data_IF_986116842632
#
_entry.id   IF_986116842632
#
_cell.length_a   1.000
_cell.length_b   1.000
_cell.length_c   1.000
_cell.angle_alpha   90.00
_cell.angle_beta   90.00
_cell.angle_gamma   90.00
#
_symmetry.space_group_name_H-M   'P 1'
#
loop_
_entity.id
_entity.type
_entity.pdbx_description
1 polymer ?
#
# COMPACT_ATOMS: atom_id res chain seq x y z
N UNK A 1 5.53 -25.38 -2.83
CA UNK A 1 4.66 -24.81 -4.00
C UNK A 1 5.52 -23.68 -4.21
N UNK A 2 4.63 -22.95 -5.47
CA UNK A 2 5.67 -21.83 -5.62
C UNK A 2 5.21 -20.54 -4.89
N UNK A 3 5.88 -19.43 -4.61
CA UNK A 3 5.26 -17.83 -4.14
C UNK A 3 4.14 -17.91 -4.41
N UNK A 4 3.67 -17.31 -5.82
CA UNK A 4 3.09 -16.81 -6.65
C UNK A 4 1.25 -17.79 -6.17
N UNK A 5 1.30 -18.84 -5.85
CA UNK A 5 0.48 -19.55 -5.58
C UNK A 5 -0.17 -19.65 -4.40
N UNK A 6 0.04 -18.67 -3.36
CA UNK A 6 0.24 -18.64 -1.98
C UNK A 6 -1.09 -17.91 -1.44
N UNK A 7 -2.17 -17.04 -2.44
CA UNK A 7 -3.48 -17.24 -2.77
C UNK A 7 -4.08 -18.13 -3.43
N UNK A 8 -4.06 -18.55 -4.21
CA UNK A 8 -4.70 -19.34 -4.83
C UNK A 8 -4.40 -20.87 -5.04
N UNK A 9 -3.49 -21.45 -3.86
CA UNK A 9 -3.91 -22.95 -3.06
C UNK A 9 -5.08 -22.85 -2.34
N UNK A 10 -5.84 -23.88 -2.69
CA UNK A 10 -7.02 -24.49 -2.17
C UNK A 10 -6.89 -25.94 -0.62
N UNK A 11 -5.43 -25.90 -0.67
CA UNK A 11 -4.92 -27.01 0.61
C UNK A 11 -4.13 -26.31 1.84
N UNK A 12 -4.84 -26.67 2.83
CA UNK A 12 -3.87 -26.70 4.15
C UNK A 12 -3.19 -27.84 4.44
N UNK A 13 -1.96 -27.39 5.25
CA UNK A 13 -1.37 -28.05 5.80
C UNK A 13 -0.94 -28.66 7.33
N UNK A 14 0.05 -29.20 8.25
CA UNK A 14 0.14 -28.93 9.32
C UNK A 14 1.36 -28.05 9.48
N UNK A 15 2.62 -28.72 8.76
CA UNK A 15 3.33 -28.23 8.68
C UNK A 15 3.42 -27.39 7.47
N UNK A 16 4.09 -25.72 7.80
CA UNK A 16 4.40 -24.81 6.49
C UNK A 16 5.76 -24.94 6.68
N UNK A 17 6.96 -25.09 5.75
CA UNK A 17 7.61 -24.26 5.89
C UNK A 17 7.93 -23.50 4.47
N UNK A 18 8.05 -22.33 5.13
CA UNK A 18 8.86 -20.22 4.01
C UNK A 18 10.06 -20.88 3.74
N UNK A 19 10.39 -21.73 2.78
CA UNK A 19 11.85 -21.54 2.84
C UNK A 19 12.46 -20.52 1.77
N UNK A 20 13.42 -19.54 2.30
CA UNK A 20 13.81 -18.09 1.68
C UNK A 20 13.14 -17.28 1.68
N UNK A 21 12.73 -16.05 1.95
CA UNK A 21 11.98 -15.08 1.66
C UNK A 21 12.58 -13.76 1.23
N UNK A 22 12.85 -14.26 0.02
CA UNK A 22 13.35 -13.11 -0.79
C UNK A 22 13.03 -13.70 -2.42
N UNK A 23 12.93 -12.18 -3.89
CA UNK A 23 13.23 -13.31 -4.49
C UNK A 23 13.83 -12.16 -5.59
N UNK A 24 14.30 -12.67 -6.67
CA UNK A 24 15.06 -11.83 -7.80
C UNK A 24 14.08 -10.62 -8.49
N UNK A 25 14.14 -9.38 -8.37
CA UNK A 25 13.56 -8.63 -9.54
C UNK A 25 14.68 -8.33 -10.38
N UNK A 26 14.36 -8.79 -11.77
CA UNK A 26 15.14 -8.26 -12.70
C UNK A 26 15.16 -6.57 -13.25
N UNK A 27 14.32 -5.92 -12.84
CA UNK A 27 13.89 -4.43 -13.26
C UNK A 27 15.35 -4.01 -12.80
N UNK A 28 15.46 -4.12 -11.65
CA UNK A 28 16.17 -3.31 -10.33
C UNK A 28 17.78 -4.08 -10.05
N UNK A 29 17.92 -5.59 -10.72
CA UNK A 29 19.15 -6.43 -10.48
C UNK A 29 19.19 -6.91 -8.84
N UNK A 30 18.11 -6.95 -8.03
CA UNK A 30 18.49 -7.23 -7.01
C UNK A 30 17.82 -8.55 -5.92
N UNK A 31 17.76 -8.86 -5.18
CA UNK A 31 17.00 -9.21 -4.24
C UNK A 31 16.02 -8.45 -3.37
N UNK A 32 14.54 -8.64 -3.20
CA UNK A 32 13.63 -7.60 -3.02
C UNK A 32 12.85 -9.18 -1.62
N UNK A 33 12.81 -8.81 -0.50
CA UNK A 33 11.85 -9.55 0.58
C UNK A 33 10.46 -9.63 -0.16
N UNK A 34 9.96 -10.80 0.42
CA UNK A 34 8.06 -11.01 0.18
C UNK A 34 7.54 -10.33 1.06
N UNK A 35 6.30 -9.18 0.42
CA UNK A 35 6.08 -8.59 1.35
C UNK A 35 5.62 -9.21 2.27
N UNK A 36 4.94 -8.33 3.75
CA UNK A 36 4.73 -9.47 4.45
C UNK A 36 3.65 -9.95 4.47
N UNK A 37 2.21 -9.81 3.93
CA UNK A 37 1.29 -10.11 3.81
C UNK A 37 1.04 -11.46 3.23
N UNK A 38 2.18 -11.39 1.82
CA UNK A 38 2.29 -12.85 1.69
C UNK A 38 3.04 -13.97 2.15
N UNK A 39 3.54 -13.83 3.17
CA UNK A 39 4.25 -14.43 4.18
C UNK A 39 3.18 -14.87 5.06
N UNK A 40 2.38 -13.71 5.76
CA UNK A 40 1.19 -14.55 6.54
C UNK A 40 -0.10 -15.18 5.93
N UNK A 41 -0.29 -15.04 4.15
CA UNK A 41 -0.88 -15.60 3.80
C UNK A 41 -0.51 -17.22 3.87
N UNK A 42 0.80 -17.13 3.39
CA UNK A 42 1.61 -18.58 3.69
C UNK A 42 2.08 -19.55 4.98
N UNK A 43 1.64 -18.46 6.14
CA UNK A 43 2.01 -19.45 7.18
C UNK A 43 0.80 -19.26 7.72
N UNK A 44 -0.91 -18.87 6.97
CA UNK A 44 -1.90 -19.42 7.09
C UNK A 44 -2.78 -20.60 6.84
N UNK A 45 -1.70 -20.98 5.80
CA UNK A 45 -1.71 -22.76 5.63
C UNK A 45 -1.84 -23.28 6.37
N UNK A 46 -1.15 -23.54 7.44
CA UNK A 46 -0.37 -24.40 8.25
C UNK A 46 -1.92 -24.21 9.35
N UNK A 47 -2.97 -24.39 8.66
CA UNK A 47 -4.38 -24.91 9.66
C UNK A 47 -5.45 -25.64 8.83
N UNK A 48 -5.53 -26.82 10.01
CA UNK A 48 -6.16 -27.57 9.60
C UNK A 48 -7.34 -27.78 10.95
N UNK A 49 -8.17 -27.29 10.99
CA UNK A 49 -9.07 -27.13 12.50
C UNK A 49 -9.86 -27.95 12.84
N UNK A 50 -10.07 -28.90 11.96
CA UNK A 50 -11.00 -30.27 11.63
C UNK A 50 -10.14 -31.42 12.20
N UNK A 51 -8.62 -31.43 11.76
CA UNK A 51 -7.87 -32.48 12.04
C UNK A 51 -6.71 -32.59 13.29
N UNK A 52 -5.83 -31.49 13.47
CA UNK A 52 -5.01 -31.23 14.11
C UNK A 52 -5.21 -29.84 14.94
N UNK A 53 -4.84 -30.42 16.39
CA UNK A 53 -5.03 -29.55 17.94
C UNK A 53 -3.86 -28.18 17.55
N UNK A 54 -2.47 -28.21 16.74
CA UNK A 54 -2.18 -27.29 16.52
C UNK A 54 -1.34 -27.12 14.83
N UNK A 55 -1.05 -25.88 14.52
CA UNK A 55 -0.51 -25.86 13.02
C UNK A 55 1.19 -25.51 13.52
N UNK A 56 2.06 -26.07 12.58
CA UNK A 56 3.31 -25.10 12.80
C UNK A 56 3.63 -24.66 11.40
N UNK A 57 4.54 -23.52 11.54
CA UNK A 57 5.17 -23.17 10.60
C UNK A 57 6.94 -22.48 10.94
N UNK A 58 7.69 -23.10 9.75
CA UNK A 58 9.06 -22.65 9.69
C UNK A 58 9.20 -22.00 8.73
N UNK A 59 9.95 -20.94 9.26
CA UNK A 59 10.59 -19.65 8.21
C UNK A 59 12.12 -19.58 7.96
N UNK A 60 12.53 -19.80 7.03
CA UNK A 60 13.98 -19.73 6.94
C UNK A 60 14.09 -18.46 6.10
N UNK A 61 14.97 -17.37 6.74
CA UNK A 61 14.82 -16.22 6.19
C UNK A 61 16.82 -15.86 6.11
N UNK A 62 17.35 -14.95 5.75
CA UNK A 62 18.58 -14.19 6.22
C UNK A 62 18.24 -13.78 7.35
N UNK A 63 19.71 -14.27 8.26
CA UNK A 63 19.90 -13.44 9.56
C UNK A 63 19.43 -11.95 9.84
N UNK A 64 19.50 -11.28 8.66
CA UNK A 64 19.32 -10.04 8.83
C UNK A 64 17.57 -9.36 9.04
N UNK A 65 17.10 -10.02 8.50
CA UNK A 65 15.35 -10.48 8.58
C UNK A 65 14.85 -10.81 9.27
N UNK A 66 15.34 -11.61 10.44
CA UNK A 66 14.96 -12.58 11.49
C UNK A 66 13.85 -11.50 12.01
N UNK A 67 14.54 -10.57 12.38
CA UNK A 67 13.84 -9.52 13.63
C UNK A 67 12.65 -9.01 13.34
N UNK A 68 12.83 -8.84 11.89
CA UNK A 68 11.75 -8.19 10.98
C UNK A 68 10.56 -9.06 11.12
N UNK A 69 10.50 -10.19 10.90
CA UNK A 69 9.38 -11.50 10.81
C UNK A 69 8.95 -11.75 12.31
N UNK A 70 9.94 -11.83 13.13
CA UNK A 70 9.52 -12.18 14.34
C UNK A 70 8.13 -11.05 14.74
N UNK A 71 9.28 -9.80 14.54
CA UNK A 71 7.66 -8.52 15.17
C UNK A 71 6.66 -8.66 14.55
N UNK A 72 6.75 -8.64 13.11
CA UNK A 72 5.39 -9.38 12.57
C UNK A 72 4.21 -10.27 12.27
N UNK A 73 4.86 -11.62 12.75
CA UNK A 73 4.30 -12.36 12.91
C UNK A 73 3.61 -12.33 13.82
N UNK A 74 4.11 -11.77 15.16
CA UNK A 74 3.54 -11.83 16.60
C UNK A 74 2.91 -10.71 17.12
N UNK A 75 3.49 -9.47 16.58
CA UNK A 75 2.40 -8.15 17.00
C UNK A 75 1.32 -7.99 15.53
N UNK A 76 0.37 -7.29 15.69
CA UNK A 76 -0.54 -6.92 14.67
C UNK A 76 0.02 -6.35 13.70
N UNK A 77 -0.21 -6.20 12.46
CA UNK A 77 0.37 -5.95 11.40
C UNK A 77 -0.18 -4.12 11.10
N UNK A 78 1.13 -3.24 11.02
CA UNK A 78 0.72 -1.96 10.56
C UNK A 78 0.39 -1.85 9.30
N UNK A 79 -0.81 -0.85 8.99
CA UNK A 79 -1.17 -0.75 7.13
C UNK A 79 -1.27 0.80 7.08
N UNK A 80 -0.47 0.95 6.27
CA UNK A 80 -0.69 2.17 5.87
C UNK A 80 -1.10 2.40 4.27
N UNK A 81 -1.36 3.45 3.65
CA UNK A 81 -1.73 3.83 2.50
C UNK A 81 -0.49 3.83 1.40
N UNK A 82 -0.15 3.58 0.19
CA UNK A 82 0.20 4.15 -0.71
C UNK A 82 -0.29 4.72 -2.29
N UNK A 83 -1.38 5.16 -1.32
CA UNK A 83 -2.46 5.94 -2.40
C UNK A 83 -1.48 7.39 -3.01
N UNK A 84 -1.17 8.12 -2.51
CA UNK A 84 -0.46 8.82 -2.46
C UNK A 84 0.59 9.19 -3.81
N UNK A 85 1.51 7.74 -4.21
CA UNK A 85 2.30 7.41 -5.43
C UNK A 85 1.31 6.75 -6.23
N UNK A 86 0.27 6.55 -6.23
CA UNK A 86 -0.65 5.71 -7.24
C UNK A 86 -2.04 6.64 -7.45
N UNK A 87 -1.86 8.08 -7.42
CA UNK A 87 -3.30 8.26 -7.45
C UNK A 87 -3.76 8.92 -9.25
N UNK A 88 -2.70 9.63 -10.00
CA UNK A 88 -3.17 9.86 -11.05
C UNK A 88 -4.70 8.78 -12.09
N UNK A 89 -4.09 7.71 -12.19
CA UNK A 89 -5.27 6.97 -12.43
C UNK A 89 -6.49 6.94 -11.54
N UNK A 90 -6.36 7.16 -10.81
CA UNK A 90 -7.65 7.27 -10.09
C UNK A 90 -8.00 8.60 -10.19
N UNK A 91 -7.52 9.60 -10.74
CA UNK A 91 -8.14 11.00 -10.44
C UNK A 91 -8.52 11.28 -11.96
N UNK A 92 -7.85 10.75 -13.12
CA UNK A 92 -8.00 10.65 -14.19
C UNK A 92 -9.47 10.02 -14.50
N UNK A 93 -9.70 8.82 -13.70
CA UNK A 93 -10.87 8.09 -13.41
C UNK A 93 -12.15 8.81 -13.36
N UNK A 94 -11.84 9.76 -12.16
CA UNK A 94 -12.96 10.64 -11.11
C UNK A 94 -13.04 12.01 -11.93
N UNK A 95 -12.71 11.77 -12.77
CA UNK A 95 -12.57 13.92 -13.48
C UNK A 95 -13.91 12.95 -14.61
N UNK A 96 -13.47 11.76 -15.76
CA UNK A 96 -13.83 11.23 -16.68
C UNK A 96 -15.44 10.95 -16.20
N UNK A 97 -16.00 10.65 -14.75
CA UNK A 97 -16.89 10.23 -14.14
C UNK A 97 -17.81 11.29 -13.97
N UNK A 98 -17.10 13.04 -13.54
CA UNK A 98 -17.28 14.03 -13.24
C UNK A 98 -18.18 14.06 -11.66
N UNK A 99 -17.02 12.97 -10.75
CA UNK A 99 -17.11 13.23 -9.51
C UNK A 99 -16.04 14.15 -8.91
N UNK A 100 -15.20 14.75 -10.06
CA UNK A 100 -14.49 15.47 -9.43
C UNK A 100 -14.44 16.59 -11.38
N UNK A 101 -15.09 18.01 -10.82
CA UNK A 101 -14.86 18.74 -11.34
C UNK A 101 -14.28 20.07 -11.29
N UNK A 102 -13.48 20.03 -10.13
CA UNK A 102 -12.62 21.23 -9.87
C UNK A 102 -11.65 20.93 -8.89
N UNK A 103 -10.83 22.11 -8.74
CA UNK A 103 -9.58 21.70 -7.37
C UNK A 103 -10.12 21.27 -6.19
N UNK A 104 -11.34 22.17 -5.62
CA UNK A 104 -11.81 21.57 -4.32
C UNK A 104 -12.26 20.55 -4.27
N UNK A 105 -12.87 19.67 -5.52
CA UNK A 105 -13.94 18.66 -5.71
C UNK A 105 -12.79 17.68 -5.16
N UNK A 106 -11.71 17.66 -5.91
CA UNK A 106 -10.34 16.83 -5.69
C UNK A 106 -10.23 16.59 -4.34
N UNK A 107 -9.59 17.55 -3.44
CA UNK A 107 -9.19 18.06 -2.35
C UNK A 107 -10.29 17.03 -1.30
N UNK A 108 -12.11 17.65 -1.59
CA UNK A 108 -13.06 16.87 -1.14
C UNK A 108 -12.73 15.35 -1.18
N UNK A 109 -12.39 14.90 -2.25
CA UNK A 109 -12.75 13.36 -2.69
C UNK A 109 -11.29 12.77 -1.96
N UNK A 110 -9.93 13.42 -2.17
CA UNK A 110 -8.86 12.96 -1.12
C UNK A 110 -9.30 12.49 0.68
N UNK A 111 -10.31 13.45 1.20
CA UNK A 111 -10.90 13.53 2.58
C UNK A 111 -11.97 12.24 2.67
N UNK A 112 -12.13 11.43 1.45
CA UNK A 112 -12.83 10.33 2.14
C UNK A 112 -11.83 8.87 1.77
N UNK A 113 -10.29 9.12 1.64
CA UNK A 113 -9.32 8.18 1.19
C UNK A 113 -9.17 7.36 3.07
N UNK A 114 -8.68 6.09 2.60
CA UNK A 114 -7.33 6.01 3.75
C UNK A 114 -6.32 6.50 3.78
N UNK A 115 -6.04 7.00 2.95
CA UNK A 115 -4.85 7.96 3.05
C UNK A 115 -4.72 9.16 4.16
N UNK A 116 -5.84 9.87 3.62
CA UNK A 116 -6.38 11.42 4.38
C UNK A 116 -6.39 10.98 6.00
N UNK A 117 -6.77 9.55 6.60
CA UNK A 117 -6.93 9.30 7.90
C UNK A 117 -5.83 9.00 8.74
N UNK A 118 -4.67 8.22 7.60
CA UNK A 118 -3.41 7.54 8.22
C UNK A 118 -2.65 8.83 7.95
N UNK A 119 -2.46 10.49 7.64
CA UNK A 119 -1.81 11.32 7.45
C UNK A 119 -1.46 12.09 9.01
N UNK A 120 -3.17 12.15 9.31
CA UNK A 120 -2.98 12.37 10.83
C UNK A 120 -1.81 11.51 12.05
N UNK A 121 -2.01 9.97 11.65
CA UNK A 121 -1.65 8.98 12.70
C UNK A 121 -0.16 8.53 12.44
N UNK A 122 0.19 8.66 11.34
CA UNK A 122 1.89 8.91 10.91
C UNK A 122 2.12 10.20 9.76
N UNK A 123 2.33 11.37 10.34
CA UNK A 123 2.85 12.11 9.42
C UNK A 123 3.75 11.92 8.74
N UNK A 124 5.20 11.53 9.14
CA UNK A 124 6.10 11.25 8.84
C UNK A 124 6.65 10.42 7.85
N UNK A 125 5.74 9.19 7.77
CA UNK A 125 5.48 8.32 6.48
C UNK A 125 5.03 9.16 5.04
N UNK A 126 4.62 9.83 5.18
CA UNK A 126 3.87 10.80 3.93
C UNK A 126 4.67 11.93 4.11
N UNK A 127 5.41 12.32 4.27
CA UNK A 127 6.44 13.55 4.37
C UNK A 127 6.05 14.45 4.57
N UNK A 128 4.50 14.58 5.47
CA UNK A 128 4.50 16.18 6.11
C UNK A 128 4.73 16.02 7.59
N UNK A 129 5.04 17.74 7.72
CA UNK A 129 6.01 18.21 9.23
C UNK A 129 5.35 17.91 9.79
N UNK A 130 3.92 18.27 10.16
CA UNK A 130 3.24 18.09 11.34
C UNK A 130 1.53 18.04 11.03
N UNK A 131 0.85 17.89 12.11
CA UNK A 131 -0.54 17.52 12.04
C UNK A 131 -1.68 18.55 11.93
N UNK A 132 -1.37 20.00 12.08
CA UNK A 132 -2.32 20.44 12.08
C UNK A 132 -3.04 20.96 10.50
N UNK A 133 -4.23 21.84 11.21
CA UNK A 133 -5.31 21.38 9.55
C UNK A 133 -4.77 22.17 8.58
N UNK A 134 -3.74 23.31 9.02
CA UNK A 134 -3.24 23.79 7.77
C UNK A 134 -1.77 23.27 6.95
N UNK A 135 -1.33 22.27 8.18
CA UNK A 135 0.03 21.03 6.96
C UNK A 135 -0.92 20.24 6.44
N UNK A 136 -1.78 19.59 6.82
CA UNK A 136 -2.87 18.65 5.91
C UNK A 136 -3.38 19.38 4.73
N UNK A 137 -3.64 20.40 4.77
CA UNK A 137 -4.78 21.32 3.66
C UNK A 137 -3.84 21.51 3.36
N UNK A 138 -2.42 22.38 3.32
CA UNK A 138 -1.54 22.75 2.33
C UNK A 138 -0.86 21.72 1.50
N UNK A 139 -0.82 19.90 2.55
CA UNK A 139 0.24 18.86 1.39
C UNK A 139 -0.93 18.13 1.01
N UNK A 140 -2.71 18.58 0.83
CA UNK A 140 -3.54 17.65 0.20
C UNK A 140 -3.56 18.66 -1.05
N UNK A 141 -3.25 20.31 -1.03
CA UNK A 141 -3.76 20.66 -1.94
C UNK A 141 -2.11 21.20 -2.96
N UNK A 142 -1.06 20.60 -2.69
CA UNK A 142 -0.04 19.88 -3.05
C UNK A 142 0.08 18.99 -3.83
N UNK A 143 -0.33 17.94 -3.39
CA UNK A 143 -0.73 16.77 -3.64
C UNK A 143 -1.56 16.73 -4.76
N UNK A 144 -2.98 17.38 -5.11
CA UNK A 144 -4.15 17.23 -5.96
C UNK A 144 -3.22 18.36 -7.16
N UNK A 145 -2.71 19.41 -6.40
CA UNK A 145 -1.68 20.38 -8.04
C UNK A 145 -1.05 19.33 -8.37
N UNK A 146 0.14 18.88 -8.14
CA UNK A 146 1.04 18.13 -8.48
C UNK A 146 0.03 16.98 -9.61
N UNK A 147 -0.41 16.17 -9.12
CA UNK A 147 -1.25 15.39 -9.73
C UNK A 147 -1.98 15.31 -10.57
N UNK A 148 -2.47 16.77 -11.08
CA UNK A 148 -3.60 17.67 -11.86
C UNK A 148 -2.51 17.67 -12.96
N UNK A 149 -1.20 18.74 -12.68
CA UNK A 149 -0.33 18.93 -13.49
C UNK A 149 0.18 17.84 -14.47
N UNK A 150 0.81 16.88 -14.08
CA UNK A 150 1.22 15.98 -14.29
C UNK A 150 -0.01 15.49 -15.72
N UNK A 151 -0.95 15.18 -14.84
CA UNK A 151 -2.35 14.71 -15.97
C UNK A 151 -2.48 15.67 -17.12
N UNK A 152 -2.15 16.65 -17.12
CA UNK A 152 -2.77 18.22 -17.82
C UNK A 152 -1.36 17.81 -18.65
N UNK A 153 0.00 17.56 -17.90
CA UNK A 153 0.92 17.62 -19.30
C UNK A 153 0.76 16.18 -19.55
N UNK A 154 0.42 15.31 -19.17
CA UNK A 154 0.14 14.04 -20.22
C UNK A 154 -1.12 14.47 -21.10
N UNK A 155 -1.42 15.30 -21.18
CA UNK A 155 -2.70 15.31 -21.83
C UNK A 155 -4.21 14.33 -21.87
N UNK A 156 -3.93 14.07 -20.58
CA UNK A 156 -5.28 13.09 -20.10
C UNK A 156 -6.49 14.29 -19.45
N UNK A 157 -6.22 15.12 -18.86
CA UNK A 157 -7.21 16.03 -18.62
C UNK A 157 -6.78 17.92 -19.78
N UNK A 158 -7.70 18.62 -19.04
CA UNK A 158 -7.97 20.03 -19.65
C UNK A 158 -7.89 20.67 -18.31
N UNK A 159 -7.18 21.50 -17.60
CA UNK A 159 -7.78 22.27 -16.63
C UNK A 159 -8.26 23.69 -17.03
N UNK A 160 -9.06 24.16 -17.73
CA UNK A 160 -9.86 25.58 -17.33
C UNK A 160 -9.69 26.69 -16.83
N UNK A 161 -9.61 27.74 -16.76
CA UNK A 161 -9.48 28.68 -15.94
C UNK A 161 -8.08 28.11 -14.52
N UNK A 162 -6.90 28.50 -14.64
CA UNK A 162 -6.01 29.87 -14.16
C UNK A 162 -6.73 30.53 -13.27
N UNK A 163 -7.62 30.65 -12.29
CA UNK A 163 -8.32 31.68 -11.92
C UNK A 163 -7.53 33.10 -11.66
N UNK A 164 -7.91 33.95 -12.64
CA UNK A 164 -7.73 35.13 -13.12
C UNK A 164 -8.62 36.02 -13.05
N UNK A 165 -9.06 36.13 -12.22
CA UNK A 165 -9.32 37.65 -11.39
C UNK A 165 -8.70 38.28 -10.03
#
# INVERSE_FOLDING_TARGET
>A
ASRNLCWGMNLAAHLVIIMDTQYYNGKIHAYVDYPIYDVLQMVGRANRPLQDDEGRCVIMCQGSKKDFFKKFLYEPLPVESHLDHCMHDHFNAEIVTKTIENKQDAVDYLTWTFLYRRMTQNPNYYNLQGVSHRHLSDHLSELVEQTLSDLEQSKCISVEDEMDV
#
